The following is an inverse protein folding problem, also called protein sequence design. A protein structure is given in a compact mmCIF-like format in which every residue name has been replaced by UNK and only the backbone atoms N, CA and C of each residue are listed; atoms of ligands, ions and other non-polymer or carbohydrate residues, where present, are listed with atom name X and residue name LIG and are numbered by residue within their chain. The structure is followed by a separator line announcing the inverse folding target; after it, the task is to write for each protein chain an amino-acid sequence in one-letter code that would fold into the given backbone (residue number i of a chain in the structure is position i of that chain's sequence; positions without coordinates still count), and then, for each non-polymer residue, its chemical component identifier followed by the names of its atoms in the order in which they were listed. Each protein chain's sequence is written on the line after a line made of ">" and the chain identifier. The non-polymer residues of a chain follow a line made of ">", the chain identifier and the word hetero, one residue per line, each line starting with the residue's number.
data_IF_566192146720
#
_entry.id   IF_566192146720
#
_cell.length_a   1.000
_cell.length_b   1.000
_cell.length_c   1.000
_cell.angle_alpha   90.00
_cell.angle_beta   90.00
_cell.angle_gamma   90.00
#
_symmetry.space_group_name_H-M   'P 1'
#
loop_
_entity.id
_entity.type
_entity.pdbx_description
1 polymer ?
#
# COMPACT_ATOMS: atom_id res chain seq x y z
N UNK A 1 -13.45 -17.01 7.83
CA UNK A 1 -13.24 -17.21 6.62
C UNK A 1 -12.13 -15.59 6.84
N UNK A 2 -10.47 -15.70 7.02
CA UNK A 2 -10.03 -15.01 7.71
C UNK A 2 -9.76 -13.33 7.34
N UNK A 3 -9.98 -12.94 8.18
CA UNK A 3 -9.64 -11.13 7.97
C UNK A 3 -8.35 -11.29 7.47
N UNK A 4 -8.00 -10.87 6.58
CA UNK A 4 -6.69 -10.99 5.96
C UNK A 4 -5.99 -9.23 6.08
N UNK A 5 -7.16 -8.52 6.46
CA UNK A 5 -7.22 -6.90 6.74
C UNK A 5 -6.26 -6.55 7.84
N UNK A 6 -4.68 -6.89 7.24
CA UNK A 6 -3.60 -6.24 8.70
C UNK A 6 -4.04 -4.57 8.91
N UNK A 7 -4.95 -4.05 9.88
CA UNK A 7 -5.30 -2.63 10.57
C UNK A 7 -3.85 -2.49 10.76
N UNK A 8 -2.79 -1.58 9.64
CA UNK A 8 -1.77 -1.01 10.05
C UNK A 8 -2.24 0.82 10.11
N UNK A 9 -1.61 0.94 11.23
CA UNK A 9 -1.43 2.71 11.54
C UNK A 9 -0.43 2.98 11.18
N UNK A 10 -0.27 3.68 9.84
CA UNK A 10 1.33 4.04 9.34
C UNK A 10 1.17 5.78 10.00
N UNK A 11 2.57 5.79 10.27
CA UNK A 11 2.54 7.47 10.98
C UNK A 11 3.11 8.03 9.97
N UNK A 12 2.33 8.93 9.10
CA UNK A 12 2.32 9.57 7.36
C UNK A 12 1.98 11.64 8.39
N UNK A 13 3.35 12.18 7.47
CA UNK A 13 3.23 13.61 7.86
C UNK A 13 1.96 14.47 7.31
N UNK A 14 1.37 15.07 8.03
CA UNK A 14 0.16 15.47 7.68
C UNK A 14 0.32 16.24 6.26
N UNK A 15 1.02 16.53 5.88
CA UNK A 15 0.99 17.32 4.63
C UNK A 15 1.15 16.84 3.70
N UNK A 16 1.79 15.40 3.58
CA UNK A 16 1.86 14.24 2.79
C UNK A 16 0.59 13.63 2.83
N UNK A 17 -0.08 13.22 3.96
CA UNK A 17 -1.31 13.15 4.03
C UNK A 17 -2.47 13.24 2.85
N UNK A 18 -2.62 14.88 3.49
CA UNK A 18 -3.67 15.85 2.97
C UNK A 18 -3.65 15.67 1.16
N UNK A 19 -1.80 15.56 0.03
CA UNK A 19 -1.53 15.64 -0.66
C UNK A 19 -2.39 14.56 -1.63
N UNK A 20 -1.66 13.05 -0.50
CA UNK A 20 -2.36 12.02 -0.74
C UNK A 20 -3.70 11.73 -1.11
N UNK A 21 -4.56 12.21 0.04
CA UNK A 21 -5.98 11.96 0.08
C UNK A 21 -6.26 13.30 -1.68
N UNK A 22 -6.10 14.38 -1.86
CA UNK A 22 -6.06 15.34 -2.67
C UNK A 22 -6.38 14.02 -4.30
N UNK A 23 -4.89 13.26 -4.27
CA UNK A 23 -4.76 12.51 -5.64
C UNK A 23 -5.44 11.04 -5.28
N UNK A 24 -6.19 10.65 -4.22
CA UNK A 24 -6.97 9.85 -4.26
C UNK A 24 -8.47 10.15 -4.56
N UNK A 25 -8.86 11.38 -4.21
CA UNK A 25 -9.99 11.71 -4.51
C UNK A 25 -10.07 12.19 -5.94
N UNK A 26 -9.58 12.65 -6.52
CA UNK A 26 -9.27 13.08 -8.34
C UNK A 26 -9.48 12.02 -9.00
N UNK A 27 -8.98 10.57 -8.46
CA UNK A 27 -9.00 8.95 -9.11
C UNK A 27 -10.28 8.42 -8.47
N UNK A 28 -11.09 9.09 -7.87
CA UNK A 28 -12.41 8.92 -7.23
C UNK A 28 -12.21 7.24 -6.41
N UNK A 29 -11.10 7.48 -5.87
CA UNK A 29 -11.14 6.21 -4.48
C UNK A 29 -10.15 6.95 -3.37
N UNK A 30 -10.61 5.77 -2.38
CA UNK A 30 -10.58 5.69 -0.79
C UNK A 30 -8.93 5.87 -0.72
N UNK A 31 -8.47 7.24 0.20
CA UNK A 31 -6.98 7.01 0.10
C UNK A 31 -6.80 5.30 0.90
N UNK A 32 -6.84 4.83 1.38
CA UNK A 32 -6.69 3.20 1.90
C UNK A 32 -7.11 2.43 0.60
N UNK A 33 -7.45 2.65 -0.40
CA UNK A 33 -7.35 1.90 -1.48
C UNK A 33 -6.46 2.35 -2.49
N UNK A 34 -6.28 4.09 -2.35
CA UNK A 34 -4.60 4.20 -3.44
C UNK A 34 -3.29 3.65 -2.69
N UNK A 35 -3.55 3.64 -0.94
CA UNK A 35 -2.09 2.55 -0.48
C UNK A 35 -2.14 1.49 -1.05
N UNK A 36 -3.23 0.68 -0.60
CA UNK A 36 -3.15 -0.98 -0.92
C UNK A 36 -2.43 -0.57 -2.60
N UNK A 37 -2.91 -0.50 -3.60
CA UNK A 37 -2.56 0.03 -5.14
C UNK A 37 -1.12 0.36 -5.28
N UNK A 38 -0.41 1.16 -4.35
CA UNK A 38 0.57 1.59 -4.32
C UNK A 38 1.47 0.73 -3.67
N UNK A 39 1.20 0.00 -2.56
CA UNK A 39 1.84 -1.24 -1.94
C UNK A 39 2.39 -1.93 -3.09
N UNK A 40 0.95 -2.44 -3.26
CA UNK A 40 1.19 -3.71 -4.45
C UNK A 40 1.90 -3.48 -5.66
N UNK A 41 2.08 -1.89 -6.82
CA UNK A 41 3.03 -1.88 -7.75
C UNK A 41 4.40 -1.78 -6.99
N UNK A 42 4.18 -1.31 -5.59
CA UNK A 42 6.05 -1.16 -5.33
C UNK A 42 6.36 -2.63 -5.04
N UNK A 43 5.50 -3.37 -4.39
CA UNK A 43 6.09 -4.77 -4.16
C UNK A 43 6.19 -5.44 -5.52
N UNK A 44 5.26 -5.13 -6.60
CA UNK A 44 5.52 -5.79 -7.90
C UNK A 44 6.77 -5.14 -8.32
N UNK A 45 7.10 -3.92 -8.57
CA UNK A 45 8.03 -3.38 -8.74
C UNK A 45 9.77 -3.45 -8.28
N UNK A 46 9.44 -4.08 -7.30
CA UNK A 46 10.66 -4.06 -6.22
C UNK A 46 11.20 -5.91 -6.72
N UNK A 47 10.67 -6.75 -6.96
CA UNK A 47 9.80 -8.14 -7.36
C UNK A 47 10.87 -7.96 -8.40
N UNK A 48 10.50 -7.54 -9.68
CA UNK A 48 10.81 -7.20 -11.16
C UNK A 48 12.35 -7.08 -10.85
N UNK A 49 12.70 -5.88 -10.10
CA UNK A 49 13.86 -5.46 -10.27
C UNK A 49 15.52 -6.32 -9.65
N UNK A 50 14.88 -6.69 -8.36
CA UNK A 50 15.49 -7.30 -7.32
C UNK A 50 15.25 -8.79 -7.60
N UNK A 51 14.55 -9.49 -7.71
CA UNK A 51 14.16 -11.10 -7.97
C UNK A 51 12.89 -11.16 -6.79
N UNK A 52 12.16 -12.12 -7.09
CA UNK A 52 10.85 -12.53 -6.10
C UNK A 52 11.27 -12.46 -4.76
N UNK A 53 10.24 -11.57 -4.30
CA UNK A 53 10.70 -11.79 -2.56
C UNK A 53 9.87 -13.08 -2.31
N UNK A 54 10.54 -14.12 -1.93
CA UNK A 54 10.42 -15.30 -1.22
C UNK A 54 9.89 -14.85 0.44
N UNK A 55 8.87 -14.43 0.49
CA UNK A 55 8.44 -14.37 1.88
C UNK A 55 8.38 -15.98 2.65
N UNK A 56 9.75 -16.19 3.29
CA UNK A 56 9.22 -17.74 3.90
C UNK A 56 7.97 -17.29 5.25
N UNK A 57 6.68 -17.77 4.71
CA UNK A 57 5.76 -17.63 5.51
C UNK A 57 6.39 -19.38 6.83
N UNK A 58 7.07 -18.99 7.32
CA UNK A 58 7.23 -19.91 8.81
C UNK A 58 6.11 -19.36 9.35
N UNK A 59 4.84 -20.23 9.07
CA UNK A 59 4.07 -20.00 10.07
C UNK A 59 3.97 -21.35 10.70
#
# INVERSE_FOLDING_TARGET
>A
MDDKLLRYTLRVDRLLFQKFRYVAEADGRSANKEIEQFIKKHVAEYESRNGEIKLSSKE
#
